data_IF_548973795945
#
_entry.id   IF_548973795945
#
_cell.length_a   1.000
_cell.length_b   1.000
_cell.length_c   1.000
_cell.angle_alpha   90.00
_cell.angle_beta   90.00
_cell.angle_gamma   90.00
#
_symmetry.space_group_name_H-M   'P 1'
#
loop_
_entity.id
_entity.type
_entity.pdbx_description
1 polymer ?
#
# COMPACT_ATOMS: atom_id res chain seq x y z
N UNK A 1 24.21 -1.45 -12.50
CA UNK A 1 23.55 -2.73 -12.90
C UNK A 1 22.68 -3.03 -12.04
N UNK A 2 20.72 -2.81 -12.31
CA UNK A 2 19.83 -3.77 -11.37
C UNK A 2 19.73 -4.65 -11.91
N UNK A 3 19.89 -6.07 -11.08
CA UNK A 3 19.26 -7.25 -11.17
C UNK A 3 17.93 -7.39 -11.41
N UNK A 4 17.24 -8.15 -11.98
CA UNK A 4 16.36 -8.75 -12.66
C UNK A 4 15.10 -8.29 -11.89
N UNK A 5 13.75 -7.58 -11.99
CA UNK A 5 13.37 -6.99 -10.76
C UNK A 5 12.70 -8.95 -10.29
N UNK A 6 12.84 -8.56 -8.94
CA UNK A 6 12.17 -9.84 -8.50
C UNK A 6 11.25 -9.50 -7.49
N UNK A 7 10.48 -10.35 -7.45
CA UNK A 7 8.98 -10.16 -6.25
C UNK A 7 9.53 -11.81 -4.92
N UNK A 8 9.11 -10.95 -4.04
CA UNK A 8 9.55 -11.76 -2.67
C UNK A 8 10.89 -12.96 -2.56
N UNK A 9 12.09 -11.85 -3.15
CA UNK A 9 13.40 -12.08 -3.00
C UNK A 9 13.60 -13.18 -1.35
N UNK A 10 14.78 -14.24 -1.23
CA UNK A 10 14.90 -14.89 -0.40
C UNK A 10 15.28 -14.04 0.99
N UNK A 11 16.51 -13.21 0.23
CA UNK A 11 17.38 -12.15 1.30
C UNK A 11 16.53 -11.21 1.66
N UNK A 12 14.90 -11.40 1.64
CA UNK A 12 14.25 -9.96 2.61
C UNK A 12 13.06 -11.26 3.06
N UNK A 13 13.36 -12.51 3.18
CA UNK A 13 12.28 -13.46 4.10
C UNK A 13 11.79 -12.65 5.41
N UNK A 14 13.35 -13.12 6.06
CA UNK A 14 13.16 -12.72 7.52
C UNK A 14 12.63 -11.22 8.05
N UNK A 15 12.79 -10.17 7.09
CA UNK A 15 12.34 -8.90 7.00
C UNK A 15 10.62 -8.90 7.07
N UNK A 16 10.11 -9.34 6.26
CA UNK A 16 9.19 -9.81 5.74
C UNK A 16 8.29 -10.66 6.97
N UNK A 17 8.69 -11.75 7.65
CA UNK A 17 8.28 -12.26 8.30
C UNK A 17 8.21 -11.51 10.13
N UNK A 18 9.49 -11.00 10.49
CA UNK A 18 9.07 -9.61 11.26
C UNK A 18 8.29 -8.59 11.36
N UNK A 19 8.07 -8.42 10.33
CA UNK A 19 7.00 -7.36 10.13
C UNK A 19 5.53 -7.92 9.99
N UNK A 20 4.96 -9.47 9.69
CA UNK A 20 3.95 -9.85 9.85
C UNK A 20 3.88 -9.59 11.28
N UNK A 21 4.81 -10.30 12.19
CA UNK A 21 4.33 -10.74 13.27
C UNK A 21 4.57 -9.43 14.25
N UNK A 22 5.27 -8.06 13.87
CA UNK A 22 5.51 -7.16 14.84
C UNK A 22 4.76 -6.14 14.33
N UNK A 23 4.01 -6.31 13.17
CA UNK A 23 2.57 -5.19 12.73
C UNK A 23 1.61 -4.54 14.06
N UNK A 24 1.64 -2.97 13.34
CA UNK A 24 0.95 -2.03 14.40
C UNK A 24 -0.53 -2.12 14.01
N UNK A 25 -1.59 -1.78 15.04
CA UNK A 25 -2.66 -2.03 15.17
C UNK A 25 -3.38 -1.17 13.91
N UNK A 26 -2.95 -0.57 12.97
CA UNK A 26 -3.46 0.14 12.16
C UNK A 26 -2.92 -1.01 10.71
N UNK A 27 -1.88 -1.70 10.65
CA UNK A 27 -1.58 -3.02 9.81
C UNK A 27 -2.59 -4.05 9.97
N UNK A 28 -3.07 -4.63 11.24
CA UNK A 28 -3.94 -5.82 11.59
C UNK A 28 -5.53 -5.19 11.15
N UNK A 29 -5.94 -4.17 11.54
CA UNK A 29 -7.13 -3.95 10.81
C UNK A 29 -6.79 -3.67 9.50
N UNK A 30 -6.07 -2.99 8.94
CA UNK A 30 -5.93 -3.45 7.18
C UNK A 30 -6.03 -4.61 6.70
N UNK A 31 -5.47 -5.42 7.17
CA UNK A 31 -5.33 -6.79 6.76
C UNK A 31 -6.25 -7.29 7.04
N UNK A 32 -7.67 -7.04 7.99
CA UNK A 32 -8.59 -7.95 8.27
C UNK A 32 -9.54 -6.99 6.83
N UNK A 33 -9.31 -6.02 6.34
CA UNK A 33 -10.38 -5.41 5.19
C UNK A 33 -9.82 -6.40 4.26
N UNK A 34 -8.46 -6.41 3.98
CA UNK A 34 -7.98 -6.67 3.11
C UNK A 34 -7.90 -8.34 2.43
N UNK A 35 -7.84 -9.73 3.55
CA UNK A 35 -8.15 -10.91 3.53
C UNK A 35 -9.06 -11.89 2.98
N UNK A 36 -8.89 -12.65 2.94
CA UNK A 36 -9.44 -13.57 2.08
C UNK A 36 -10.26 -13.08 1.19
N UNK A 37 -10.15 -12.45 0.30
CA UNK A 37 -10.50 -11.72 -0.95
C UNK A 37 -11.70 -11.19 -0.97
N UNK A 38 -11.85 -10.23 0.40
CA UNK A 38 -13.01 -9.65 0.76
C UNK A 38 -13.10 -8.14 -0.25
N UNK A 39 -12.56 -8.21 -0.83
CA UNK A 39 -12.40 -6.85 -1.96
C UNK A 39 -12.73 -6.99 -2.94
N UNK A 40 -13.61 -7.22 -3.51
CA UNK A 40 -14.31 -7.54 -4.73
C UNK A 40 -13.46 -8.93 -5.28
N UNK A 41 -12.82 -9.13 -4.30
CA UNK A 41 -12.45 -10.97 -5.04
C UNK A 41 -10.77 -10.96 -5.27
N UNK A 42 -10.50 -9.85 -5.43
CA UNK A 42 -9.12 -9.71 -5.34
C UNK A 42 -7.96 -10.02 -4.13
N UNK A 43 -6.89 -11.05 -4.45
CA UNK A 43 -6.12 -11.48 -3.73
C UNK A 43 -5.04 -10.43 -3.70
N UNK A 44 -4.95 -9.66 -1.75
CA UNK A 44 -3.36 -8.84 -1.63
C UNK A 44 -3.06 -9.99 -0.46
N UNK A 45 -1.73 -9.52 -0.82
CA UNK A 45 -0.47 -10.19 0.51
C UNK A 45 0.20 -8.46 0.75
N UNK A 46 0.68 -9.49 1.85
CA UNK A 46 1.15 -8.36 3.32
C UNK A 46 2.69 -8.72 3.22
N UNK A 47 3.39 -7.56 3.55
CA UNK A 47 4.90 -7.48 3.64
C UNK A 47 5.23 -8.39 2.57
N UNK A 48 5.21 -7.52 0.99
CA UNK A 48 5.51 -8.29 -0.03
C UNK A 48 6.71 -7.54 -0.79
N UNK A 49 8.37 -7.92 -1.02
CA UNK A 49 9.23 -7.40 -1.22
C UNK A 49 9.23 -7.60 -3.13
N UNK A 50 9.59 -5.89 -3.23
CA UNK A 50 10.21 -5.97 -4.75
C UNK A 50 11.83 -5.16 -4.91
N UNK A 51 11.92 -5.71 -5.39
CA UNK A 51 13.51 -5.06 -5.16
C UNK A 51 14.02 -4.74 -4.12
N UNK A 52 14.84 -3.22 -3.67
CA UNK A 52 14.50 -3.19 -2.59
C UNK A 52 13.64 -2.70 -1.64
N UNK A 53 12.25 -2.83 -2.39
CA UNK A 53 11.27 -1.60 -1.69
C UNK A 53 10.40 -3.11 -0.70
N UNK A 54 10.02 -3.06 0.46
CA UNK A 54 8.80 -3.93 1.27
C UNK A 54 7.81 -2.95 0.78
N UNK A 55 6.41 -3.57 0.39
CA UNK A 55 4.89 -2.83 0.47
C UNK A 55 4.47 -3.33 1.60
N UNK A 56 3.92 -2.55 2.14
CA UNK A 56 2.89 -3.22 3.60
C UNK A 56 1.27 -4.11 2.85
N UNK A 57 0.80 -3.62 1.91
CA UNK A 57 -0.12 -4.38 1.43
C UNK A 57 0.26 -4.43 -0.31
N UNK A 58 0.40 -5.73 -1.36
CA UNK A 58 -0.15 -5.62 -2.64
C UNK A 58 -0.70 -6.59 -3.34
N UNK A 59 -1.56 -6.51 -3.97
CA UNK A 59 -2.45 -6.37 -4.98
C UNK A 59 -1.37 -7.58 -6.60
N UNK A 60 -1.37 -8.27 -6.57
CA UNK A 60 -0.51 -8.25 -7.83
C UNK A 60 -1.38 -8.02 -9.15
N UNK A 61 -2.36 -8.88 -9.14
CA UNK A 61 -3.27 -8.84 -10.37
C UNK A 61 -3.52 -7.88 -10.67
N UNK A 62 -3.50 -6.34 -9.70
CA UNK A 62 -3.56 -4.97 -10.27
C UNK A 62 -3.00 -4.09 -9.87
N UNK A 63 -1.69 -4.57 -9.54
CA UNK A 63 -0.42 -4.14 -9.54
C UNK A 63 -0.91 -2.97 -8.76
N UNK A 64 -1.33 -2.68 -7.38
CA UNK A 64 -1.94 -1.79 -6.47
C UNK A 64 -1.05 -2.41 -5.08
N UNK A 65 -0.68 -1.49 -4.71
CA UNK A 65 0.13 -0.83 -2.90
C UNK A 65 -1.06 -0.40 -1.89
N UNK A 66 -0.67 -0.81 -1.24
CA UNK A 66 -1.24 0.01 -0.02
C UNK A 66 -0.31 0.30 1.24
N UNK A 67 -0.41 1.63 1.43
CA UNK A 67 1.44 1.94 2.36
C UNK A 67 0.09 2.13 3.45
N UNK A 68 0.68 2.23 4.84
CA UNK A 68 0.17 2.75 6.12
C UNK A 68 1.42 3.33 6.52
N UNK A 69 0.95 4.87 6.47
CA UNK A 69 2.40 6.02 7.41
C UNK A 69 2.14 6.14 8.75
N UNK A 70 2.72 5.76 9.26
CA UNK A 70 3.08 4.98 10.98
C UNK A 70 3.39 7.17 11.60
N UNK A 71 3.83 7.77 11.44
CA UNK A 71 4.05 9.22 11.67
C UNK A 71 3.83 9.78 10.79
N UNK A 72 3.49 11.85 11.06
CA UNK A 72 3.43 12.27 9.87
C UNK A 72 4.76 12.93 9.85
N UNK A 73 5.48 12.52 8.41
CA UNK A 73 7.01 13.14 7.73
C UNK A 73 6.81 14.53 7.92
N UNK A 74 7.44 14.80 9.11
CA UNK A 74 7.36 16.28 9.19
C UNK A 74 8.77 17.06 8.51
N UNK A 75 9.42 16.16 8.41
CA UNK A 75 11.13 16.31 7.21
C UNK A 75 10.63 16.49 5.62
N UNK A 76 11.17 17.49 5.34
CA UNK A 76 11.08 17.76 3.96
C UNK A 76 11.72 16.52 2.79
N UNK A 77 13.02 16.47 4.02
CA UNK A 77 13.75 15.04 3.61
C UNK A 77 12.91 13.64 3.37
N UNK A 78 11.93 13.62 4.15
CA UNK A 78 10.85 12.04 4.26
C UNK A 78 9.68 12.26 3.40
N UNK A 79 9.53 13.65 2.97
CA UNK A 79 8.20 13.75 1.65
C UNK A 79 8.93 13.37 0.73
N UNK A 80 10.35 13.86 0.44
CA UNK A 80 10.91 13.52 -0.66
C UNK A 80 11.36 12.24 -0.71
N UNK A 81 11.48 11.35 0.05
CA UNK A 81 11.42 9.94 -0.08
C UNK A 81 10.62 9.14 -0.22
N UNK A 82 9.45 9.38 -0.03
CA UNK A 82 8.47 8.77 0.00
C UNK A 82 8.06 8.86 -1.73
N UNK A 83 8.35 10.62 -2.08
CA UNK A 83 7.42 10.54 -3.59
C UNK A 83 8.56 10.00 -4.38
N UNK A 84 9.80 10.25 -3.85
CA UNK A 84 10.45 8.92 -4.70
C UNK A 84 10.03 7.53 -4.99
N UNK A 85 10.28 7.07 -4.16
CA UNK A 85 9.54 5.77 -4.08
C UNK A 85 8.49 5.43 -4.71
N UNK A 86 7.21 6.00 -4.46
CA UNK A 86 5.83 5.79 -5.24
C UNK A 86 6.12 6.23 -6.43
N UNK A 87 6.95 7.27 -7.08
CA UNK A 87 7.45 7.52 -8.46
C UNK A 87 7.90 6.20 -8.98
N UNK A 88 9.09 5.43 -8.32
CA UNK A 88 10.03 4.36 -9.11
C UNK A 88 8.44 3.36 -8.82
N UNK A 89 8.01 2.71 -7.82
CA UNK A 89 7.28 2.15 -8.34
C UNK A 89 6.03 1.88 -9.68
N UNK A 90 5.53 3.14 -9.45
CA UNK A 90 4.95 3.31 -10.83
C UNK A 90 5.74 3.37 -12.24
N UNK A 91 6.52 4.00 -11.73
CA UNK A 91 7.94 4.07 -13.43
C UNK A 91 8.13 2.74 -13.79
N UNK A 92 8.75 2.23 -12.72
CA UNK A 92 9.67 0.99 -13.09
C UNK A 92 8.69 -0.50 -13.09
N UNK A 93 7.71 0.00 -12.35
CA UNK A 93 6.85 -1.44 -12.16
C UNK A 93 5.52 -1.18 -12.51
N UNK A 94 5.11 -0.05 -12.97
CA UNK A 94 3.55 -0.10 -12.80
C UNK A 94 3.01 -0.25 -12.10
N UNK A 95 3.17 -0.32 -11.26
CA UNK A 95 2.85 0.00 -9.70
C UNK A 95 2.18 1.24 -8.85
N UNK A 96 0.83 1.40 -8.88
CA UNK A 96 -0.03 2.74 -8.31
C UNK A 96 0.22 2.28 -7.04
N UNK A 97 -0.10 3.82 -5.99
CA UNK A 97 0.09 3.52 -4.54
C UNK A 97 -1.06 4.27 -3.78
N UNK A 98 -2.05 3.67 -3.18
CA UNK A 98 -2.83 4.21 -2.74
C UNK A 98 -2.16 4.12 -0.84
N UNK A 99 -1.73 5.67 -0.05
CA UNK A 99 -1.89 5.56 0.91
C UNK A 99 -2.64 6.16 1.68
N UNK A 100 -2.40 5.49 2.91
CA UNK A 100 -2.95 5.78 4.15
C UNK A 100 -2.46 6.24 5.64
N UNK A 101 -2.94 7.64 6.88
CA UNK A 101 -2.29 7.73 7.80
C UNK A 101 -2.64 6.79 8.54
N UNK A 102 -1.87 5.65 9.96
CA UNK A 102 -2.42 4.74 10.39
C UNK A 102 -3.97 5.55 11.12
N UNK A 103 -3.76 6.77 11.52
CA UNK A 103 -4.96 7.15 12.33
C UNK A 103 -5.93 7.04 11.95
N UNK A 104 -6.21 7.57 10.12
CA UNK A 104 -7.67 6.78 9.35
C UNK A 104 -7.58 6.09 9.53
N UNK A 105 -6.99 5.11 9.55
CA UNK A 105 -7.65 3.75 9.55
C UNK A 105 -8.18 3.34 10.85
N UNK A 106 -7.70 3.96 11.87
CA UNK A 106 -8.15 3.07 13.05
C UNK A 106 -9.59 4.26 13.71
N UNK A 107 -9.61 5.35 13.18
CA UNK A 107 -10.48 6.39 13.06
C UNK A 107 -11.51 6.62 12.21
N UNK A 108 -10.89 6.11 10.86
CA UNK A 108 -12.13 6.06 9.97
C UNK A 108 -12.04 4.81 8.88
N UNK A 109 -11.83 3.69 9.70
CA UNK A 109 -12.01 2.37 8.73
C UNK A 109 -13.08 2.24 7.97
N UNK A 110 -14.27 2.14 8.13
CA UNK A 110 -15.25 2.02 6.99
C UNK A 110 -14.87 3.51 5.89
N UNK A 111 -14.90 4.57 5.87
CA UNK A 111 -14.31 5.27 4.76
C UNK A 111 -13.20 5.11 4.27
N UNK A 112 -12.17 4.41 4.78
CA UNK A 112 -10.82 3.61 4.27
C UNK A 112 -11.31 2.32 3.46
N UNK A 113 -12.41 1.39 4.00
CA UNK A 113 -12.56 0.64 3.27
C UNK A 113 -13.58 0.67 2.18
N UNK A 114 -13.99 2.16 2.10
CA UNK A 114 -14.56 2.18 0.72
C UNK A 114 -14.24 3.11 -0.38
N UNK A 115 -12.51 3.26 0.04
CA UNK A 115 -11.87 4.36 -0.81
C UNK A 115 -10.52 2.88 -1.31
N UNK A 116 -10.80 2.22 -0.66
CA UNK A 116 -10.00 0.91 -1.46
C UNK A 116 -10.67 -0.02 -2.40
N UNK A 117 -12.19 -0.13 -1.57
CA UNK A 117 -13.22 -0.46 -2.90
C UNK A 117 -13.32 -0.05 -4.11
N UNK A 118 -12.92 1.65 -3.86
CA UNK A 118 -13.20 2.56 -5.18
C UNK A 118 -11.98 2.28 -5.90
N UNK A 119 -10.72 2.15 -5.26
CA UNK A 119 -9.09 2.26 -5.58
C UNK A 119 -9.44 0.78 -6.51
N UNK A 120 -9.76 -0.20 -6.07
CA UNK A 120 -10.03 -1.47 -6.78
C UNK A 120 -10.62 -1.60 -7.84
N UNK A 121 -11.55 -1.06 -7.85
CA UNK A 121 -12.70 -1.03 -8.85
C UNK A 121 -12.19 -0.33 -10.13
N UNK A 122 -11.48 0.69 -9.79
CA UNK A 122 -10.82 1.94 -11.14
C UNK A 122 -9.51 0.80 -11.66
N UNK A 123 -8.88 0.04 -10.74
CA UNK A 123 -7.92 -0.63 -11.07
C UNK A 123 -8.21 -1.67 -12.02
N UNK A 124 -9.39 -2.08 -11.96
CA UNK A 124 -9.77 -3.26 -12.62
C UNK A 124 -10.17 -2.79 -13.98
N UNK A 125 -10.64 -1.57 -14.48
CA UNK A 125 -11.32 -0.67 -15.47
C UNK A 125 -9.65 0.24 -16.07
N UNK A 126 -8.44 -0.28 -15.51
CA UNK A 126 -7.28 0.09 -16.07
C UNK A 126 -7.18 1.47 -15.62
N UNK A 127 -8.00 2.00 -14.67
CA UNK A 127 -7.85 3.64 -14.57
C UNK A 127 -6.86 3.94 -13.56
N UNK A 128 -6.41 5.43 -13.41
CA UNK A 128 -5.44 6.26 -12.38
C UNK A 128 -6.16 6.12 -11.10
N UNK A 129 -5.51 6.02 -10.17
CA UNK A 129 -5.85 6.36 -8.33
C UNK A 129 -5.42 7.86 -7.98
N UNK A 130 -5.12 8.71 -9.26
CA UNK A 130 -4.17 9.78 -8.70
C UNK A 130 -5.26 10.35 -8.16
N UNK A 131 -6.62 10.74 -8.45
CA UNK A 131 -7.13 11.91 -8.32
C UNK A 131 -8.48 11.16 -7.13
N UNK A 132 -8.50 10.28 -6.66
CA UNK A 132 -9.02 9.31 -5.31
C UNK A 132 -8.97 9.95 -4.31
N UNK A 133 -9.28 11.11 -3.35
CA UNK A 133 -9.38 11.38 -2.40
C UNK A 133 -9.73 10.67 -1.07
N UNK A 134 -8.13 10.64 -0.42
CA UNK A 134 -7.91 9.76 0.70
C UNK A 134 -8.11 10.46 2.02
N UNK A 135 -8.03 11.80 1.83
CA UNK A 135 -7.82 12.29 3.35
C UNK A 135 -9.44 12.93 3.64
N UNK A 136 -10.03 12.63 4.12
CA UNK A 136 -11.72 12.74 4.93
C UNK A 136 -11.45 14.34 5.19
N UNK A 137 -10.20 14.68 5.88
CA UNK A 137 -10.32 16.68 6.56
C UNK A 137 -10.31 17.18 5.05
N UNK A 138 -10.33 16.69 4.02
CA UNK A 138 -10.48 17.88 2.87
C UNK A 138 -11.40 17.07 1.94
N UNK A 139 -12.23 16.73 3.23
CA UNK A 139 -14.04 16.81 2.01
C UNK A 139 -14.75 17.88 2.38
N UNK A 140 -14.35 19.11 3.09
CA UNK A 140 -15.72 19.37 3.51
C UNK A 140 -15.89 20.82 2.53
#
# INVERSE_FOLDING_TARGET
>A
MHPPHTHNINSKKGMRTYLRTHGTIAEIIMWRLLKSRQIHGVKFRRQFSIDNYILDFYCPELRLCIELDGAPHFTEMGRLQDKCRTKDLLAIHNIQTLRFENDMVLKYTEWVRSKVLEAVSLCKLDGSIEDLVINPYILD
#
